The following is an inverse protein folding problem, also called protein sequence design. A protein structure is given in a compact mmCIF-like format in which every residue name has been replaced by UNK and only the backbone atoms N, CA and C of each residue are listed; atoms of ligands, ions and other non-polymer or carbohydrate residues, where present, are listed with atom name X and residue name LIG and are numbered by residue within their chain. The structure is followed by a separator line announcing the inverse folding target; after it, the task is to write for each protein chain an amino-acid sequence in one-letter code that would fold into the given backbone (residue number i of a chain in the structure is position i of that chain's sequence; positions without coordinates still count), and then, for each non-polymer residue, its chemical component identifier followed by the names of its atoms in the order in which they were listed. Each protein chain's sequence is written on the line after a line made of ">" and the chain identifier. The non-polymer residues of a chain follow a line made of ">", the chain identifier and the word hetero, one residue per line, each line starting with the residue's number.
data_IF_569749025450
#
_entry.id   IF_569749025450
#
_cell.length_a   1.000
_cell.length_b   1.000
_cell.length_c   1.000
_cell.angle_alpha   90.00
_cell.angle_beta   90.00
_cell.angle_gamma   90.00
#
_symmetry.space_group_name_H-M   'P 1'
#
loop_
_entity.id
_entity.type
_entity.pdbx_description
1 polymer ?
#
# COMPACT_ATOMS: atom_id res chain seq x y z
N UNK A 1 8.41 -12.27 -7.06
CA UNK A 1 8.16 -10.78 -7.51
C UNK A 1 9.25 -9.96 -6.50
N UNK A 2 9.84 -9.08 -7.40
CA UNK A 2 10.59 -7.97 -6.99
C UNK A 2 10.07 -6.91 -7.24
N UNK A 3 10.73 -5.63 -6.17
CA UNK A 3 10.47 -4.41 -6.26
C UNK A 3 11.19 -3.49 -7.34
N UNK A 4 10.36 -2.88 -8.16
CA UNK A 4 10.68 -1.81 -9.29
C UNK A 4 12.08 -1.04 -8.95
N UNK A 5 11.63 -0.78 -7.60
CA UNK A 5 13.11 0.41 -7.39
C UNK A 5 14.72 -0.33 -7.35
N UNK A 6 14.42 -1.07 -6.05
CA UNK A 6 15.83 -2.07 -5.22
C UNK A 6 15.53 -3.08 -5.33
N UNK A 7 14.69 -3.90 -6.31
CA UNK A 7 15.02 -5.26 -6.54
C UNK A 7 15.16 -6.00 -5.54
N UNK A 8 14.41 -5.70 -4.51
CA UNK A 8 14.38 -7.23 -3.18
C UNK A 8 13.10 -7.76 -3.79
N UNK A 9 13.38 -8.91 -2.97
CA UNK A 9 12.46 -10.03 -2.93
C UNK A 9 11.10 -9.48 -2.00
N UNK A 10 9.68 -8.94 -2.77
CA UNK A 10 8.69 -8.69 -2.27
C UNK A 10 7.76 -9.78 -2.00
N UNK A 11 7.88 -11.18 -1.63
CA UNK A 11 6.62 -11.97 -2.24
C UNK A 11 5.81 -12.02 -0.93
N UNK A 12 6.36 -11.30 0.00
CA UNK A 12 5.63 -11.34 1.36
C UNK A 12 4.26 -10.63 1.61
N UNK A 13 4.68 -9.36 1.19
CA UNK A 13 3.81 -8.08 1.25
C UNK A 13 4.32 -7.67 0.12
N UNK A 14 3.59 -8.05 -1.34
CA UNK A 14 4.01 -7.35 -2.11
C UNK A 14 2.73 -5.69 -2.49
N UNK A 15 3.46 -4.68 -2.65
CA UNK A 15 2.78 -3.59 -2.86
C UNK A 15 2.21 -3.58 -4.23
N UNK A 16 1.27 -3.39 -5.09
CA UNK A 16 1.01 -3.22 -6.51
C UNK A 16 0.06 -2.05 -6.93
N UNK A 17 0.77 -0.96 -7.81
CA UNK A 17 -0.54 -0.15 -8.32
C UNK A 17 -1.32 -1.10 -9.42
N UNK A 18 -2.20 -1.69 -9.40
CA UNK A 18 -3.06 -1.80 -10.31
C UNK A 18 -3.15 -0.95 -11.51
N UNK A 19 -2.49 -0.82 -12.94
CA UNK A 19 -2.45 -0.20 -14.13
C UNK A 19 -3.45 -0.40 -14.66
N UNK A 20 -3.78 -0.09 -16.15
CA UNK A 20 -4.64 -0.52 -17.13
C UNK A 20 -4.73 -2.09 -17.27
N UNK A 21 -5.84 -2.12 -17.83
CA UNK A 21 -6.20 -3.55 -18.82
C UNK A 21 -4.67 -3.74 -19.46
N UNK A 22 -4.22 -5.24 -19.23
CA UNK A 22 -3.09 -5.33 -19.99
C UNK A 22 -1.85 -5.00 -19.59
N UNK A 23 -1.39 -4.13 -18.76
CA UNK A 23 -0.08 -3.22 -18.48
C UNK A 23 0.42 -4.59 -17.35
N UNK A 24 1.62 -4.67 -17.43
CA UNK A 24 1.87 -5.75 -16.17
C UNK A 24 2.21 -4.96 -15.13
N UNK A 25 1.73 -5.22 -13.78
CA UNK A 25 1.93 -4.86 -12.57
C UNK A 25 3.09 -4.27 -11.56
N UNK A 26 3.18 -3.19 -11.64
CA UNK A 26 4.75 -2.85 -11.12
C UNK A 26 4.17 -2.85 -9.61
N UNK A 27 5.22 -3.61 -9.12
CA UNK A 27 5.59 -4.32 -7.16
C UNK A 27 6.63 -3.47 -7.03
N UNK A 28 6.47 -3.07 -5.51
CA UNK A 28 7.08 -2.14 -4.73
C UNK A 28 7.32 -2.55 -3.78
N UNK A 29 8.33 -2.43 -2.69
CA UNK A 29 8.57 -2.87 -1.29
C UNK A 29 8.16 -1.25 -0.67
N UNK A 30 7.72 -1.52 0.76
CA UNK A 30 6.98 -0.11 1.56
C UNK A 30 8.28 0.82 1.83
N UNK A 31 9.48 0.58 1.81
CA UNK A 31 10.33 1.86 2.11
C UNK A 31 10.72 2.68 -0.02
N UNK A 32 10.69 1.75 -0.52
CA UNK A 32 10.70 2.65 -1.97
C UNK A 32 9.61 3.21 -2.35
N UNK A 33 7.78 2.54 -1.79
CA UNK A 33 6.88 3.02 -2.34
C UNK A 33 6.68 4.89 -1.64
N UNK A 34 7.31 4.80 -0.36
CA UNK A 34 7.02 6.13 0.99
C UNK A 34 7.97 6.97 -0.11
N UNK A 35 8.88 6.58 -1.12
CA UNK A 35 9.74 7.75 -1.50
C UNK A 35 9.59 7.96 -3.02
N UNK A 36 9.03 7.27 -3.93
CA UNK A 36 9.08 7.18 -5.11
C UNK A 36 7.08 7.49 -5.65
N UNK A 37 6.66 6.69 -4.73
CA UNK A 37 4.64 7.35 -5.02
C UNK A 37 4.21 7.78 -3.50
N UNK A 38 4.66 8.54 -2.80
CA UNK A 38 4.02 8.63 -1.52
C UNK A 38 2.59 8.78 -1.48
N UNK A 39 2.06 9.51 -2.41
CA UNK A 39 0.49 9.86 -2.12
C UNK A 39 -0.18 7.69 -2.42
N UNK A 40 0.45 7.46 -2.75
CA UNK A 40 0.25 5.31 -3.06
C UNK A 40 -0.20 5.31 -1.98
N UNK A 41 1.40 5.13 -1.24
CA UNK A 41 2.10 4.88 0.18
C UNK A 41 1.16 5.34 1.29
N UNK A 42 0.60 6.41 1.11
CA UNK A 42 -0.40 7.08 2.08
C UNK A 42 -1.88 6.59 1.75
N UNK A 43 -1.99 6.53 0.86
CA UNK A 43 -3.73 5.62 0.75
C UNK A 43 -3.15 4.32 0.87
N UNK A 44 -2.64 3.35 0.36
CA UNK A 44 -2.57 2.10 1.48
C UNK A 44 -2.23 2.18 2.49
N UNK A 45 -1.62 2.79 3.77
CA UNK A 45 -1.55 3.58 4.91
C UNK A 45 -2.51 4.10 6.06
N UNK A 46 -3.31 4.83 4.86
CA UNK A 46 -4.17 6.18 5.93
C UNK A 46 -5.57 4.92 5.67
N UNK A 47 -5.62 3.75 4.86
CA UNK A 47 -6.54 3.16 5.02
C UNK A 47 -7.76 2.39 5.93
N UNK A 48 -7.80 3.24 7.30
CA UNK A 48 -8.62 3.80 8.16
C UNK A 48 -9.80 3.79 7.14
N UNK A 49 -10.64 3.14 7.27
CA UNK A 49 -11.58 3.61 6.85
C UNK A 49 -12.48 4.55 7.48
N UNK A 50 -13.63 5.15 7.16
CA UNK A 50 -14.25 6.32 7.68
C UNK A 50 -15.22 4.99 9.22
N UNK A 51 -15.41 4.63 8.42
CA UNK A 51 -16.30 3.02 9.40
C UNK A 51 -15.38 2.46 10.36
N UNK A 52 -13.85 2.44 10.04
CA UNK A 52 -12.96 1.91 10.93
C UNK A 52 -13.02 2.82 12.41
N UNK A 53 -12.55 4.01 11.70
CA UNK A 53 -12.75 5.20 13.12
C UNK A 53 -13.80 5.38 13.88
N UNK A 54 -15.50 5.39 12.69
CA UNK A 54 -16.51 5.42 13.67
C UNK A 54 -16.52 3.72 14.23
N UNK A 55 -16.16 2.62 14.33
CA UNK A 55 -16.51 1.20 14.87
C UNK A 55 -15.43 2.02 16.14
N UNK A 56 -14.30 2.28 16.40
CA UNK A 56 -13.33 2.27 17.13
C UNK A 56 -14.32 3.31 18.33
N UNK A 57 -14.62 4.17 17.73
CA UNK A 57 -15.07 5.90 18.37
C UNK A 57 -16.65 4.95 19.05
N UNK A 58 -17.37 3.88 18.95
CA UNK A 58 -18.23 3.38 19.07
C UNK A 58 -18.07 2.40 20.44
N UNK A 59 -17.03 1.54 19.82
CA UNK A 59 -16.55 0.51 20.72
C UNK A 59 -15.61 0.59 22.04
N UNK A 60 -14.83 1.86 22.08
CA UNK A 60 -13.98 2.44 22.91
C UNK A 60 -12.78 1.68 23.20
N UNK A 61 -12.28 1.50 21.77
CA UNK A 61 -10.84 1.09 21.80
C UNK A 61 -9.79 2.24 21.79
N UNK A 62 -9.08 2.39 22.77
CA UNK A 62 -8.35 3.30 22.78
C UNK A 62 -7.16 2.79 22.58
#
# INVERSE_FOLDING_TARGET
>A
MKCKKCGISVMKAPLQRVNEKGVDGIWWCEPCIEVHDRELARNIKEDETQVEKDLKDILGFK
#
